data_IF_208885437746
#
_entry.id   IF_208885437746
#
_cell.length_a   1.000
_cell.length_b   1.000
_cell.length_c   1.000
_cell.angle_alpha   90.00
_cell.angle_beta   90.00
_cell.angle_gamma   90.00
#
_symmetry.space_group_name_H-M   'P 1'
#
loop_
_entity.id
_entity.type
_entity.pdbx_description
1 polymer ?
#
# COMPACT_ATOMS: atom_id res chain seq x y z
N UNK A 1 3.57 -15.92 5.18
CA UNK A 1 3.40 -14.79 4.12
C UNK A 1 4.96 -15.53 3.61
N UNK A 2 6.02 -14.67 3.83
CA UNK A 2 7.12 -15.03 3.23
C UNK A 2 7.71 -16.70 3.22
N UNK A 3 7.28 -17.04 4.40
CA UNK A 3 7.69 -18.70 4.41
C UNK A 3 6.87 -19.36 3.07
N UNK A 4 6.15 -19.54 2.90
CA UNK A 4 5.00 -19.78 2.22
C UNK A 4 5.55 -19.10 0.74
N UNK A 5 5.60 -18.43 0.50
CA UNK A 5 6.14 -17.56 -0.64
C UNK A 5 7.79 -17.86 -1.15
N UNK A 6 8.35 -18.55 -0.45
CA UNK A 6 9.72 -18.90 -0.69
C UNK A 6 9.81 -19.59 -1.74
N UNK A 7 9.22 -20.90 -2.08
CA UNK A 7 9.13 -22.04 -2.96
C UNK A 7 8.99 -21.46 -4.15
N UNK A 8 8.76 -19.93 -4.54
CA UNK A 8 8.03 -19.26 -5.80
C UNK A 8 9.62 -19.19 -6.31
N UNK A 9 10.70 -19.17 -5.55
CA UNK A 9 11.96 -18.33 -6.08
C UNK A 9 12.65 -19.27 -6.92
N UNK A 10 12.64 -20.56 -6.44
CA UNK A 10 13.33 -21.49 -7.49
C UNK A 10 12.54 -22.36 -8.99
N UNK A 11 11.09 -22.27 -8.52
CA UNK A 11 9.81 -22.45 -9.76
C UNK A 11 10.35 -21.50 -10.55
N UNK A 12 10.23 -20.32 -10.20
CA UNK A 12 10.31 -19.34 -11.20
C UNK A 12 11.95 -19.10 -11.85
N UNK A 13 12.63 -19.21 -11.00
CA UNK A 13 14.12 -19.62 -11.80
C UNK A 13 14.12 -20.53 -13.00
N UNK A 14 13.28 -21.80 -12.58
CA UNK A 14 13.38 -22.82 -13.48
C UNK A 14 12.90 -22.79 -14.78
N UNK A 15 11.59 -21.69 -14.28
CA UNK A 15 10.51 -21.18 -15.29
C UNK A 15 11.29 -20.15 -16.44
N UNK A 16 12.38 -19.20 -15.86
CA UNK A 16 13.12 -18.71 -16.78
C UNK A 16 14.10 -18.65 -17.74
N UNK A 17 14.94 -20.74 -17.19
CA UNK A 17 15.76 -21.34 -17.30
C UNK A 17 15.18 -21.97 -19.08
N UNK A 18 13.99 -22.52 -18.68
CA UNK A 18 13.20 -23.47 -19.67
C UNK A 18 12.79 -22.67 -20.86
N UNK A 19 12.10 -21.08 -20.26
CA UNK A 19 11.79 -20.48 -21.46
C UNK A 19 13.04 -20.10 -22.24
N UNK A 20 14.08 -20.30 -21.81
CA UNK A 20 15.33 -19.95 -23.21
C UNK A 20 15.75 -21.42 -23.85
N UNK A 21 15.60 -22.47 -23.24
CA UNK A 21 14.86 -23.56 -23.80
C UNK A 21 14.20 -23.90 -24.99
N UNK A 22 12.94 -23.02 -24.72
CA UNK A 22 11.97 -22.71 -24.87
C UNK A 22 11.09 -24.59 -24.93
N UNK A 23 11.14 -24.81 -23.97
CA UNK A 23 10.26 -25.52 -23.28
C UNK A 23 9.16 -25.08 -22.64
N UNK A 24 7.87 -25.18 -23.14
CA UNK A 24 6.91 -24.78 -23.10
C UNK A 24 6.41 -25.25 -22.11
N UNK A 25 6.24 -26.57 -22.21
CA UNK A 25 5.53 -27.72 -20.93
C UNK A 25 6.19 -27.04 -19.78
N UNK A 26 7.79 -27.08 -19.53
CA UNK A 26 7.95 -26.52 -17.90
C UNK A 26 7.68 -25.18 -17.85
N UNK A 27 7.70 -24.71 -18.39
CA UNK A 27 6.86 -23.45 -18.07
C UNK A 27 5.51 -22.77 -17.84
N UNK A 28 4.76 -23.31 -17.89
CA UNK A 28 3.42 -23.69 -18.03
C UNK A 28 2.93 -24.55 -16.40
N UNK A 29 4.48 -25.48 -16.16
CA UNK A 29 4.04 -26.02 -14.97
C UNK A 29 4.64 -25.26 -13.82
N UNK A 30 5.60 -24.36 -13.96
CA UNK A 30 6.21 -23.43 -13.10
C UNK A 30 5.21 -22.74 -12.98
N UNK A 31 4.39 -21.67 -13.94
CA UNK A 31 3.58 -20.91 -13.70
C UNK A 31 1.94 -20.98 -13.06
N UNK A 32 1.51 -22.78 -13.31
CA UNK A 32 0.47 -22.89 -12.26
C UNK A 32 0.98 -22.97 -10.90
N UNK A 33 2.39 -23.35 -10.82
CA UNK A 33 2.71 -23.49 -9.28
C UNK A 33 2.61 -22.29 -8.81
N UNK A 34 3.45 -21.73 -9.40
CA UNK A 34 3.46 -19.97 -9.23
C UNK A 34 1.49 -19.09 -8.52
N UNK A 35 0.74 -19.72 -9.76
CA UNK A 35 -0.42 -19.40 -9.52
C UNK A 35 -0.97 -19.87 -8.17
N UNK A 36 -0.92 -21.32 -7.76
CA UNK A 36 -1.61 -21.61 -6.90
C UNK A 36 -0.19 -20.93 -5.59
N UNK A 37 0.52 -20.78 -5.52
CA UNK A 37 1.68 -20.20 -4.37
C UNK A 37 0.72 -18.99 -4.19
N UNK A 38 0.81 -18.20 -4.92
CA UNK A 38 -0.16 -16.01 -4.71
C UNK A 38 -1.22 -16.48 -4.32
N UNK A 39 -1.81 -17.67 -4.49
CA UNK A 39 -3.58 -17.74 -4.00
C UNK A 39 -3.28 -18.09 -2.51
N UNK A 40 -2.69 -18.65 -1.84
CA UNK A 40 -2.06 -19.56 -0.64
C UNK A 40 -1.86 -17.68 -0.03
N UNK A 41 -1.17 -17.56 -0.52
CA UNK A 41 -0.20 -15.98 0.20
C UNK A 41 -1.60 -15.22 0.36
N UNK A 42 -2.70 -15.44 -0.74
CA UNK A 42 -4.06 -14.51 -0.51
C UNK A 42 -4.67 -14.76 0.51
N UNK A 43 -4.55 -16.15 1.14
CA UNK A 43 -5.48 -16.60 1.87
C UNK A 43 -4.53 -16.29 3.20
N UNK A 44 -3.50 -16.78 3.65
CA UNK A 44 -2.40 -16.15 4.55
C UNK A 44 -2.55 -14.67 4.86
N UNK A 45 -2.65 -13.83 3.93
CA UNK A 45 -2.88 -12.02 4.57
C UNK A 45 -3.91 -12.02 5.15
N UNK A 46 -5.25 -12.28 5.01
CA UNK A 46 -6.35 -12.60 5.03
C UNK A 46 -6.50 -12.68 6.92
N UNK A 47 -5.76 -13.91 7.14
CA UNK A 47 -5.46 -14.73 8.50
C UNK A 47 -5.37 -13.23 9.50
N UNK A 48 -4.28 -12.65 9.50
CA UNK A 48 -4.19 -10.94 9.94
C UNK A 48 -4.93 -10.41 10.89
N UNK A 49 -6.36 -10.95 10.33
CA UNK A 49 -7.53 -10.60 10.99
C UNK A 49 -7.95 -11.40 12.09
N UNK A 50 -7.22 -12.79 12.35
CA UNK A 50 -7.40 -13.90 13.72
C UNK A 50 -6.41 -13.01 14.85
N UNK A 51 -5.44 -12.22 14.83
CA UNK A 51 -4.95 -12.18 15.72
C UNK A 51 -3.84 -10.62 16.03
N UNK A 52 -4.49 -9.56 14.53
CA UNK A 52 -4.44 -8.08 14.96
C UNK A 52 -5.70 -7.56 14.79
N UNK A 53 -5.59 -7.02 16.18
CA UNK A 53 -7.17 -6.16 16.32
C UNK A 53 -6.49 -4.41 15.15
N UNK A 54 -7.72 -3.88 14.50
CA UNK A 54 -7.45 -2.63 13.50
C UNK A 54 -6.96 -1.56 14.97
N UNK A 55 -7.91 -1.56 15.62
CA UNK A 55 -7.29 -0.41 16.81
C UNK A 55 -6.16 -0.47 17.56
N UNK A 56 -5.33 -1.79 17.83
CA UNK A 56 -4.32 -1.82 18.61
C UNK A 56 -3.32 -1.61 17.25
N UNK A 57 -3.74 -2.11 16.47
CA UNK A 57 -2.30 -1.87 15.34
C UNK A 57 -2.10 -0.50 14.21
N UNK A 58 -3.67 0.51 14.91
CA UNK A 58 -3.16 1.73 14.40
C UNK A 58 -2.87 2.15 15.44
N UNK A 59 -2.87 2.55 16.57
CA UNK A 59 -2.72 3.17 17.46
C UNK A 59 -1.57 2.97 18.47
N UNK A 60 -1.17 1.43 18.53
CA UNK A 60 0.07 1.04 19.55
C UNK A 60 0.91 0.39 18.63
N UNK A 61 0.78 -0.35 17.54
CA UNK A 61 1.93 -0.59 16.87
C UNK A 61 2.32 0.19 15.88
N UNK A 62 1.72 0.32 14.84
CA UNK A 62 1.68 1.48 13.80
C UNK A 62 2.51 3.07 14.37
N UNK A 63 2.56 3.49 15.03
CA UNK A 63 3.14 4.43 15.49
C UNK A 63 5.23 4.09 15.65
N UNK A 64 5.26 2.84 16.07
CA UNK A 64 6.84 2.37 16.14
C UNK A 64 7.32 2.09 14.82
N UNK A 65 6.27 1.91 13.94
CA UNK A 65 6.64 1.62 12.31
C UNK A 65 6.99 2.69 11.70
N UNK A 66 6.63 3.91 11.65
CA UNK A 66 6.92 5.16 11.19
C UNK A 66 8.24 5.49 11.39
N UNK A 67 9.11 6.15 10.40
CA UNK A 67 10.29 6.46 10.31
C UNK A 67 9.91 8.46 10.52
N UNK A 68 11.01 8.66 10.11
CA UNK A 68 11.54 9.87 10.20
C UNK A 68 11.65 11.11 8.98
N UNK A 69 11.62 9.89 7.88
CA UNK A 69 11.55 10.69 6.62
C UNK A 69 10.21 11.38 6.01
N UNK A 70 10.50 12.47 5.81
CA UNK A 70 8.82 13.61 5.61
C UNK A 70 8.01 14.12 6.60
N UNK A 71 8.76 13.70 8.09
CA UNK A 71 7.64 13.82 8.82
C UNK A 71 7.83 15.08 10.18
N UNK A 72 8.07 16.25 8.93
CA UNK A 72 7.93 17.55 9.31
C UNK A 72 7.11 18.02 10.00
N UNK A 73 6.01 18.03 9.59
CA UNK A 73 4.36 18.07 10.09
C UNK A 73 4.20 17.59 11.60
N UNK A 74 5.22 16.41 12.11
CA UNK A 74 5.13 15.31 13.40
C UNK A 74 6.56 16.22 14.01
N UNK A 75 7.09 17.35 13.77
CA UNK A 75 7.73 18.19 14.44
C UNK A 75 9.47 16.86 13.85
N UNK A 76 9.84 16.32 13.20
CA UNK A 76 10.84 16.15 12.85
C UNK A 76 11.45 16.62 11.04
N UNK A 77 12.03 17.69 11.49
CA UNK A 77 12.19 18.21 9.80
C UNK A 77 13.04 17.82 9.42
N UNK A 78 13.93 17.59 9.85
CA UNK A 78 15.19 17.26 9.31
C UNK A 78 15.70 15.87 9.89
N UNK A 79 14.45 15.16 10.30
CA UNK A 79 14.68 13.30 10.65
C UNK A 79 15.41 13.67 12.25
N UNK A 80 16.26 11.96 12.87
CA UNK A 80 16.65 12.24 13.70
C UNK A 80 17.95 11.79 13.84
N UNK A 81 18.83 12.62 14.98
CA UNK A 81 20.02 12.54 15.44
C UNK A 81 20.87 11.40 15.24
N UNK A 82 21.56 10.73 14.94
CA UNK A 82 22.64 9.44 15.16
C UNK A 82 23.73 10.65 15.67
N UNK A 83 24.19 9.56 17.15
CA UNK A 83 25.04 9.80 17.73
C UNK A 83 25.84 8.93 17.60
N UNK A 84 26.92 9.33 16.89
CA UNK A 84 27.95 7.84 16.53
C UNK A 84 29.27 7.73 17.51
N UNK A 85 29.29 8.47 18.68
CA UNK A 85 30.15 8.41 19.89
C UNK A 85 31.38 8.97 19.79
N UNK A 86 31.58 9.46 18.25
CA UNK A 86 33.10 9.56 18.47
C UNK A 86 33.04 11.40 18.04
N UNK A 87 31.79 12.24 18.19
CA UNK A 87 31.43 14.01 18.63
C UNK A 87 30.95 14.05 17.22
N UNK A 88 30.99 13.17 16.63
CA UNK A 88 30.02 13.07 14.82
C UNK A 88 28.43 13.33 15.10
N UNK A 89 28.11 14.35 14.59
CA UNK A 89 26.61 14.27 14.88
C UNK A 89 26.17 14.50 13.84
N UNK A 90 25.37 13.37 13.29
CA UNK A 90 24.49 13.72 11.39
C UNK A 90 23.21 13.43 11.95
N UNK A 91 22.01 14.34 11.14
CA UNK A 91 20.49 13.89 11.71
C UNK A 91 20.32 13.06 10.10
N UNK A 92 19.54 12.32 10.15
CA UNK A 92 18.93 11.76 8.89
C UNK A 92 17.77 10.87 8.62
N UNK A 93 17.17 11.07 7.75
CA UNK A 93 15.97 10.71 7.48
C UNK A 93 15.68 9.08 6.95
N UNK A 94 15.26 8.37 7.36
CA UNK A 94 14.71 7.34 6.94
C UNK A 94 13.28 6.78 6.88
N UNK A 95 12.48 5.90 5.87
CA UNK A 95 11.61 5.94 5.40
C UNK A 95 11.34 4.68 6.78
N UNK A 96 9.34 4.58 7.17
CA UNK A 96 9.30 3.74 8.20
C UNK A 96 8.97 2.28 7.33
N UNK A 97 8.87 0.87 8.51
CA UNK A 97 8.62 -0.21 7.38
C UNK A 97 7.09 0.09 6.81
N UNK A 98 7.31 -0.95 5.83
CA UNK A 98 6.28 -0.83 4.91
C UNK A 98 6.46 -2.27 4.20
N UNK A 99 5.41 -3.16 3.59
CA UNK A 99 5.43 -4.35 2.19
C UNK A 99 6.10 -4.00 1.90
N UNK A 100 6.48 -2.75 1.10
CA UNK A 100 7.46 -2.26 -0.23
C UNK A 100 8.70 -2.76 -0.13
N UNK A 101 9.39 -3.24 1.02
CA UNK A 101 10.65 -3.69 1.55
C UNK A 101 10.52 -5.26 1.42
N UNK A 102 9.76 -5.75 1.53
CA UNK A 102 9.59 -7.27 0.99
C UNK A 102 10.84 -7.52 -0.30
N UNK A 103 11.04 -8.13 -0.08
CA UNK A 103 11.53 -9.33 -1.04
C UNK A 103 11.33 -9.86 -2.70
N UNK A 104 9.97 -10.42 -1.75
CA UNK A 104 9.18 -11.73 -2.02
C UNK A 104 8.44 -10.55 -3.03
N UNK A 105 7.28 -9.47 -2.25
CA UNK A 105 6.52 -9.04 -2.95
C UNK A 105 7.24 -8.42 -4.95
N UNK A 106 8.49 -7.51 -4.42
CA UNK A 106 9.11 -7.60 -5.62
C UNK A 106 9.45 -8.79 -6.48
N UNK A 107 9.87 -9.51 -6.06
CA UNK A 107 10.19 -11.03 -7.15
C UNK A 107 9.01 -11.68 -7.54
N UNK A 108 7.69 -11.19 -7.10
CA UNK A 108 6.72 -11.65 -8.06
C UNK A 108 6.84 -11.02 -9.17
N UNK A 109 6.44 -9.26 -9.22
CA UNK A 109 6.66 -8.38 -9.99
C UNK A 109 7.91 -8.33 -11.22
N UNK A 110 8.81 -8.66 -10.55
CA UNK A 110 9.51 -9.16 -11.41
C UNK A 110 9.82 -10.03 -12.63
N UNK A 111 9.57 -11.11 -12.23
CA UNK A 111 9.25 -12.33 -12.82
C UNK A 111 8.21 -12.45 -13.41
N UNK A 112 7.31 -11.49 -13.49
CA UNK A 112 5.96 -11.38 -14.15
C UNK A 112 5.72 -10.19 -15.22
N UNK A 113 7.10 -9.44 -15.09
CA UNK A 113 7.26 -8.56 -15.83
C UNK A 113 6.42 -6.79 -15.71
N UNK A 114 6.00 -6.85 -14.20
CA UNK A 114 5.10 -5.97 -13.50
C UNK A 114 6.04 -4.92 -13.80
N UNK A 115 5.70 -3.73 -14.10
CA UNK A 115 6.38 -2.36 -14.09
C UNK A 115 5.74 -1.42 -12.88
N UNK A 116 6.50 -0.83 -11.95
CA UNK A 116 5.64 0.36 -11.52
C UNK A 116 6.47 1.65 -11.89
N UNK A 117 5.12 2.35 -12.35
CA UNK A 117 5.59 3.60 -12.31
C UNK A 117 5.63 4.80 -11.22
N UNK A 118 5.93 5.95 -11.22
CA UNK A 118 5.92 7.16 -10.16
C UNK A 118 4.51 7.07 -9.80
N UNK A 119 3.83 7.51 -8.56
CA UNK A 119 2.59 7.27 -8.09
C UNK A 119 1.90 8.75 -8.73
N UNK A 120 0.89 8.09 -9.46
CA UNK A 120 0.01 9.30 -10.23
C UNK A 120 -0.13 9.52 -11.46
N UNK A 121 1.18 9.44 -12.40
CA UNK A 121 1.58 8.67 -13.46
C UNK A 121 0.37 7.97 -14.44
N UNK A 122 -0.23 8.10 -15.14
CA UNK A 122 -0.88 7.25 -15.93
C UNK A 122 0.21 7.07 -17.04
N UNK A 123 -0.25 5.54 -17.73
CA UNK A 123 0.17 4.74 -19.06
C UNK A 123 -0.25 6.00 -20.08
N UNK A 124 0.88 6.62 -20.27
CA UNK A 124 0.80 7.96 -21.53
C UNK A 124 0.81 6.77 -22.45
N UNK A 125 -0.47 6.82 -23.71
CA UNK A 125 0.02 6.16 -24.82
C UNK A 125 0.74 6.79 -26.25
N UNK A 126 0.97 7.98 -25.55
CA UNK A 126 1.21 8.78 -27.40
C UNK A 126 2.37 9.56 -26.30
N UNK A 127 4.26 9.06 -26.40
CA UNK A 127 5.03 9.98 -26.14
C UNK A 127 6.43 9.22 -27.16
N UNK A 128 6.35 8.99 -28.03
CA UNK A 128 7.35 9.01 -29.47
C UNK A 128 7.30 10.48 -30.30
N UNK A 129 7.20 11.39 -28.88
CA UNK A 129 7.61 12.78 -28.97
C UNK A 129 8.49 13.39 -28.24
N UNK A 130 9.64 13.55 -28.77
CA UNK A 130 10.63 14.41 -28.72
C UNK A 130 11.01 14.21 -27.13
N UNK A 131 12.37 13.36 -26.71
CA UNK A 131 13.15 13.80 -25.92
C UNK A 131 14.43 14.10 -27.19
N UNK A 132 14.54 15.45 -26.45
CA UNK A 132 15.94 15.94 -26.91
C UNK A 132 16.98 15.31 -26.58
N UNK A 133 18.22 14.91 -27.93
CA UNK A 133 19.12 14.33 -27.88
C UNK A 133 20.44 14.51 -26.99
N UNK A 134 20.12 14.51 -26.02
CA UNK A 134 21.22 14.72 -24.86
C UNK A 134 21.43 14.66 -23.06
N UNK A 135 20.14 14.98 -22.79
CA UNK A 135 19.39 15.01 -21.38
C UNK A 135 19.12 13.53 -21.20
N UNK A 136 19.86 13.20 -20.43
CA UNK A 136 19.26 11.96 -19.60
C UNK A 136 17.96 12.26 -18.73
N UNK A 137 16.62 11.21 -18.99
CA UNK A 137 16.02 11.68 -17.97
C UNK A 137 15.71 11.72 -16.38
N UNK A 138 15.57 12.85 -16.24
CA UNK A 138 15.65 13.28 -14.53
C UNK A 138 15.15 11.66 -13.52
N UNK A 139 15.87 11.35 -13.07
CA UNK A 139 15.61 10.23 -12.08
C UNK A 139 13.70 9.98 -11.35
N UNK A 140 13.29 9.56 -12.26
CA UNK A 140 11.71 9.33 -11.66
C UNK A 140 11.55 8.41 -10.99
N UNK A 141 11.44 9.18 -9.54
CA UNK A 141 11.29 8.24 -8.30
C UNK A 141 10.70 7.33 -8.07
N UNK A 142 11.07 6.37 -8.26
CA UNK A 142 10.06 5.35 -8.17
C UNK A 142 10.14 4.69 -6.77
N UNK A 143 8.73 4.72 -5.44
CA UNK A 143 9.16 4.68 -4.25
C UNK A 143 9.55 2.82 -4.08
N UNK A 144 9.23 2.12 -4.92
CA UNK A 144 9.08 0.51 -5.24
C UNK A 144 10.89 0.30 -4.95
N UNK A 145 11.61 1.04 -6.02
CA UNK A 145 12.88 1.07 -6.79
C UNK A 145 13.48 1.22 -5.02
N UNK A 146 12.83 2.89 -4.31
CA UNK A 146 13.95 3.15 -3.45
C UNK A 146 13.76 2.54 -2.10
N UNK A 147 12.60 1.56 -2.14
CA UNK A 147 12.56 0.40 -0.68
C UNK A 147 13.39 -0.48 -0.52
N UNK A 148 13.97 -0.67 -2.05
CA UNK A 148 15.12 -1.94 -2.21
C UNK A 148 16.35 -1.53 -1.31
N UNK A 149 16.64 -0.45 -1.35
CA UNK A 149 17.55 0.57 -0.56
C UNK A 149 17.52 -0.24 1.43
N UNK A 150 16.51 -0.70 1.64
CA UNK A 150 15.84 -1.08 2.78
C UNK A 150 15.97 -2.33 2.98
N UNK A 151 15.87 -3.24 2.17
CA UNK A 151 16.15 -4.99 1.63
C UNK A 151 17.40 -4.85 2.12
N UNK A 152 17.44 -6.89 2.53
CA UNK A 152 19.29 -6.90 2.96
C UNK A 152 19.95 -7.13 1.84
N UNK A 153 21.18 -6.61 2.09
CA UNK A 153 22.34 -6.25 0.35
C UNK A 153 22.12 -7.53 -0.29
N UNK A 154 22.11 -8.78 0.07
CA UNK A 154 22.23 -10.21 -0.86
C UNK A 154 20.58 -10.23 -1.51
N UNK A 155 19.86 -10.18 -0.69
CA UNK A 155 18.59 -9.95 -1.68
C UNK A 155 18.19 -8.53 -2.64
N UNK A 156 18.85 -7.50 -2.00
CA UNK A 156 18.52 -6.51 -3.21
C UNK A 156 19.31 -6.90 -4.45
N UNK A 157 20.73 -7.50 -4.59
CA UNK A 157 21.24 -7.84 -5.82
C UNK A 157 20.95 -9.22 -6.46
N UNK A 158 20.49 -9.78 -5.72
CA UNK A 158 19.25 -10.68 -6.37
C UNK A 158 18.55 -10.48 -6.95
N UNK A 159 17.60 -8.62 -6.80
CA UNK A 159 16.46 -8.87 -7.32
C UNK A 159 16.90 -8.20 -8.65
N UNK A 160 17.77 -7.26 -8.65
CA UNK A 160 18.62 -7.00 -9.55
C UNK A 160 19.05 -8.15 -10.92
N UNK A 161 19.54 -8.82 -9.97
CA UNK A 161 20.35 -10.35 -11.37
C UNK A 161 18.93 -10.84 -11.85
N UNK A 162 17.78 -11.09 -11.26
CA UNK A 162 16.32 -11.80 -11.46
C UNK A 162 15.80 -10.44 -12.62
N UNK A 163 16.17 -9.02 -12.44
CA UNK A 163 15.11 -8.34 -13.20
C UNK A 163 16.59 -8.00 -14.75
N UNK A 164 17.06 -8.80 -14.66
CA UNK A 164 18.25 -8.38 -15.87
C UNK A 164 18.31 -9.55 -16.72
N UNK A 165 17.54 -11.32 -15.63
CA UNK A 165 17.29 -12.22 -16.64
C UNK A 165 16.01 -12.87 -16.92
N UNK A 166 14.85 -11.99 -16.46
CA UNK A 166 14.00 -12.34 -16.21
C UNK A 166 13.07 -12.35 -17.88
N UNK A 167 12.34 -13.29 -18.67
CA UNK A 167 12.18 -13.36 -19.89
C UNK A 167 10.68 -13.86 -20.26
N UNK A 168 9.73 -14.23 -19.17
CA UNK A 168 9.17 -14.69 -19.37
C UNK A 168 7.86 -14.01 -19.96
N UNK A 169 7.81 -12.85 -19.68
CA UNK A 169 6.23 -12.10 -20.70
C UNK A 169 6.67 -12.03 -21.90
N UNK A 170 8.10 -11.96 -22.46
CA UNK A 170 8.68 -11.73 -24.11
C UNK A 170 8.37 -13.04 -24.40
N UNK A 171 8.45 -14.32 -23.61
CA UNK A 171 8.30 -15.49 -23.84
C UNK A 171 6.92 -15.73 -24.53
N UNK A 172 5.99 -15.45 -23.04
CA UNK A 172 4.69 -15.75 -23.46
C UNK A 172 3.89 -14.71 -24.37
N UNK A 173 4.86 -13.70 -24.99
CA UNK A 173 4.12 -12.61 -25.82
C UNK A 173 4.43 -13.63 -27.60
N UNK A 174 5.66 -13.92 -27.66
CA UNK A 174 6.41 -14.60 -28.89
C UNK A 174 5.41 -16.01 -29.06
N UNK A 175 5.30 -17.01 -27.69
CA UNK A 175 4.27 -17.88 -27.53
C UNK A 175 2.66 -17.58 -27.92
N UNK A 176 2.16 -16.50 -28.01
CA UNK A 176 0.80 -16.36 -28.06
C UNK A 176 -0.01 -17.05 -28.68
N UNK A 177 0.28 -17.73 -29.68
CA UNK A 177 -0.63 -18.90 -30.50
C UNK A 177 -0.82 -19.97 -29.34
N UNK A 178 -0.41 -20.33 -28.58
CA UNK A 178 0.00 -21.23 -27.44
C UNK A 178 -1.51 -20.86 -26.15
N UNK A 179 -2.49 -20.89 -26.16
CA UNK A 179 -3.29 -20.46 -25.08
C UNK A 179 -3.07 -21.24 -24.06
N UNK A 180 -2.32 -22.27 -23.63
CA UNK A 180 -2.52 -22.66 -22.19
C UNK A 180 -1.59 -22.08 -21.73
N UNK A 181 -0.16 -21.84 -22.10
CA UNK A 181 0.74 -20.97 -22.02
C UNK A 181 0.47 -19.47 -21.45
N UNK A 182 -1.02 -18.90 -22.62
CA UNK A 182 -1.30 -17.21 -22.10
C UNK A 182 -2.09 -17.58 -20.62
N UNK A 183 -2.69 -18.46 -20.79
CA UNK A 183 -3.82 -18.29 -19.71
C UNK A 183 -3.65 -18.65 -18.13
N UNK A 184 -2.06 -19.67 -18.46
CA UNK A 184 -0.80 -19.76 -16.92
C UNK A 184 -0.28 -18.90 -16.62
N UNK A 185 0.14 -17.23 -17.78
CA UNK A 185 0.69 -16.64 -17.16
C UNK A 185 -0.42 -15.53 -16.27
N UNK A 186 -1.78 -15.18 -17.46
CA UNK A 186 -2.85 -14.52 -17.02
C UNK A 186 -3.23 -14.79 -15.57
N UNK A 187 -3.53 -16.00 -15.29
CA UNK A 187 -3.59 -16.65 -13.79
C UNK A 187 -2.84 -15.75 -12.91
N UNK A 188 -1.69 -16.22 -12.75
CA UNK A 188 -0.72 -15.61 -12.20
C UNK A 188 -0.83 -13.97 -11.51
N UNK A 189 -1.27 -13.58 -13.37
CA UNK A 189 -1.46 -11.84 -12.94
C UNK A 189 -2.63 -11.62 -11.97
N UNK A 190 -3.67 -12.71 -12.64
CA UNK A 190 -5.04 -12.27 -11.45
C UNK A 190 -4.96 -12.86 -10.60
N UNK A 191 -4.14 -13.91 -9.52
CA UNK A 191 -3.93 -14.10 -8.17
C UNK A 191 -3.20 -12.80 -7.59
N UNK A 192 -2.17 -12.57 -8.53
CA UNK A 192 -1.29 -11.46 -7.99
C UNK A 192 -2.27 -9.87 -7.44
N UNK A 193 -3.29 -9.76 -8.06
CA UNK A 193 -4.22 -8.99 -8.29
C UNK A 193 -4.62 -8.85 -7.70
N UNK A 194 -5.73 -10.25 -6.95
CA UNK A 194 -6.74 -10.89 -5.73
C UNK A 194 -5.44 -9.99 -4.85
N UNK A 195 -4.15 -10.71 -3.95
CA UNK A 195 -3.73 -10.42 -3.49
C UNK A 195 -3.59 -9.01 -3.58
N UNK A 196 -3.27 -8.21 -3.85
CA UNK A 196 -3.43 -6.59 -3.91
C UNK A 196 -4.48 -6.04 -3.70
N UNK A 197 -5.73 -6.50 -4.20
CA UNK A 197 -7.22 -6.39 -3.63
C UNK A 197 -7.05 -6.56 -1.98
N UNK A 198 -7.40 -7.78 -1.74
CA UNK A 198 -6.87 -8.18 -0.37
C UNK A 198 -5.88 -7.25 0.64
N UNK A 199 -5.15 -6.56 -0.10
CA UNK A 199 -3.86 -5.95 0.94
C UNK A 199 -4.99 -4.41 0.73
N UNK A 200 -5.40 -4.12 0.15
CA UNK A 200 -5.98 -2.62 -0.43
C UNK A 200 -7.55 -2.88 0.59
N UNK A 201 -8.58 -3.83 0.84
CA UNK A 201 -9.08 -4.20 1.57
C UNK A 201 -8.83 -3.70 3.03
N UNK A 202 -7.66 -4.58 3.62
CA UNK A 202 -6.95 -4.62 5.06
C UNK A 202 -6.57 -3.23 5.50
N UNK A 203 -5.70 -2.32 4.15
CA UNK A 203 -5.62 -1.40 4.44
C UNK A 203 -7.00 -0.08 4.49
N UNK A 204 -7.79 -0.14 4.37
CA UNK A 204 -8.98 0.20 4.43
C UNK A 204 -9.05 0.36 5.89
N UNK A 205 -9.69 -0.69 6.24
CA UNK A 205 -9.83 -1.10 7.75
C UNK A 205 -8.74 -1.10 8.79
N UNK A 206 -7.67 -0.78 8.26
CA UNK A 206 -6.38 -0.98 9.74
C UNK A 206 -6.03 0.80 9.64
N UNK A 207 -6.07 1.51 8.34
CA UNK A 207 -5.58 2.50 8.93
C UNK A 207 -6.62 3.49 8.34
N UNK A 208 -7.70 3.35 7.35
CA UNK A 208 -8.33 4.24 6.90
C UNK A 208 -9.69 4.84 7.72
N UNK A 209 -10.80 3.44 8.02
CA UNK A 209 -11.22 3.42 8.96
C UNK A 209 -10.75 4.26 10.31
N UNK A 210 -10.01 3.40 10.68
CA UNK A 210 -9.29 3.92 12.22
C UNK A 210 -8.66 5.24 12.34
N UNK A 211 -7.90 5.85 11.47
CA UNK A 211 -7.66 7.73 11.13
C UNK A 211 -9.28 8.09 11.57
N UNK A 212 -9.99 7.99 10.82
CA UNK A 212 -11.44 8.63 10.92
C UNK A 212 -12.07 8.88 12.03
N UNK A 213 -12.24 7.61 12.71
CA UNK A 213 -13.06 7.36 14.16
C UNK A 213 -12.03 8.74 14.93
N UNK A 214 -10.53 8.92 15.12
CA UNK A 214 -9.64 10.08 15.53
C UNK A 214 -10.19 11.02 15.46
N UNK A 215 -10.53 11.44 13.76
CA UNK A 215 -11.58 12.99 14.34
C UNK A 215 -12.78 12.70 14.91
N UNK A 216 -13.85 11.93 14.35
CA UNK A 216 -14.76 12.16 14.99
C UNK A 216 -15.09 12.27 16.71
N UNK A 217 -14.29 11.69 17.24
CA UNK A 217 -13.64 11.90 18.65
C UNK A 217 -13.28 13.33 18.90
N UNK A 218 -12.23 13.77 18.23
CA UNK A 218 -11.78 14.88 18.56
C UNK A 218 -12.82 15.64 18.42
N UNK A 219 -13.45 15.87 17.18
CA UNK A 219 -14.37 16.82 17.05
C UNK A 219 -15.79 16.76 18.26
N UNK A 220 -15.96 15.67 18.93
CA UNK A 220 -17.49 15.85 19.74
C UNK A 220 -16.48 16.09 20.92
N UNK A 221 -15.07 15.46 21.48
CA UNK A 221 -14.40 16.10 22.58
C UNK A 221 -14.27 17.96 22.99
N UNK A 222 -14.22 18.50 21.54
CA UNK A 222 -13.96 19.65 21.57
C UNK A 222 -15.33 21.07 21.69
N UNK A 223 -16.57 20.43 21.42
CA UNK A 223 -17.84 20.88 21.75
C UNK A 223 -17.91 20.77 23.33
N UNK A 224 -17.68 20.43 24.26
CA UNK A 224 -17.52 20.04 25.91
C UNK A 224 -16.43 20.66 26.47
N UNK A 225 -15.36 20.61 25.93
CA UNK A 225 -14.37 21.76 26.16
C UNK A 225 -13.79 22.42 25.46
N UNK A 226 -14.46 23.90 26.09
CA UNK A 226 -13.96 24.85 26.23
C UNK A 226 -13.27 25.94 27.24
N UNK A 227 -12.95 25.30 28.39
CA UNK A 227 -12.58 25.68 30.09
C UNK A 227 -10.84 25.18 30.17
N UNK A 228 -9.98 24.76 29.38
CA UNK A 228 -8.63 24.34 30.08
C UNK A 228 -7.38 24.74 29.06
N UNK A 229 -6.87 25.33 29.57
CA UNK A 229 -5.20 25.78 28.78
C UNK A 229 -4.41 24.82 28.60
N UNK A 230 -4.39 23.35 29.03
CA UNK A 230 -3.52 22.60 29.84
C UNK A 230 -3.83 21.51 28.16
N UNK A 231 -4.21 21.52 27.02
CA UNK A 231 -4.75 20.75 25.97
C UNK A 231 -4.03 20.91 25.03
N UNK A 232 -2.74 22.01 25.14
CA UNK A 232 -1.56 22.10 24.45
C UNK A 232 -0.66 21.14 24.15
N UNK A 233 -0.13 19.90 25.14
CA UNK A 233 0.60 19.48 25.37
C UNK A 233 0.54 17.46 24.82
N UNK A 234 -0.29 17.32 24.31
CA UNK A 234 -0.54 16.03 24.14
C UNK A 234 0.44 15.73 23.06
N UNK A 235 1.08 14.35 23.23
CA UNK A 235 2.53 14.13 22.03
C UNK A 235 1.27 13.96 20.68
N UNK A 236 1.82 14.10 19.71
CA UNK A 236 1.07 14.16 18.29
C UNK A 236 2.12 12.77 18.17
N UNK A 237 1.25 11.51 17.78
CA UNK A 237 1.99 10.23 17.29
C UNK A 237 2.42 10.71 15.80
N UNK A 238 3.11 10.58 15.39
CA UNK A 238 4.21 10.76 14.25
C UNK A 238 3.70 9.95 13.07
N UNK A 239 2.83 8.78 13.21
CA UNK A 239 2.13 8.16 12.03
C UNK A 239 0.81 8.58 12.00
N UNK A 240 0.20 9.53 12.51
CA UNK A 240 -1.48 9.71 12.90
C UNK A 240 -1.61 11.04 12.52
N UNK A 241 -0.25 11.80 12.61
CA UNK A 241 -0.80 13.53 12.09
C UNK A 241 -1.12 13.74 10.71
N UNK A 242 -2.09 14.56 11.08
CA UNK A 242 -3.14 14.76 9.65
C UNK A 242 -2.26 16.19 9.00
N UNK A 243 -1.79 15.73 8.07
CA UNK A 243 -1.17 17.26 6.78
C UNK A 243 -1.61 18.40 6.39
N UNK A 244 -1.58 19.37 6.47
CA UNK A 244 -2.38 20.56 5.82
C UNK A 244 -1.27 20.71 4.36
N UNK A 245 -2.07 20.82 3.82
CA UNK A 245 -1.50 21.06 2.12
C UNK A 245 -1.72 23.03 2.40
N UNK A 246 0.25 22.61 2.21
CA UNK A 246 0.43 24.26 1.95
C UNK A 246 0.49 23.89 -0.23
N UNK A 247 -0.45 24.50 -0.26
CA UNK A 247 -0.78 24.76 -1.61
C UNK A 247 -2.18 25.55 -1.92
N UNK A 248 -1.74 26.53 -2.55
CA UNK A 248 -2.42 28.18 -2.88
C UNK A 248 -4.23 27.11 -3.54
N UNK A 249 -4.98 28.08 -2.90
CA UNK A 249 -6.25 28.13 -2.91
C UNK A 249 -6.38 28.64 -4.32
N UNK A 250 -6.55 27.46 -5.22
CA UNK A 250 -7.32 27.96 -6.53
C UNK A 250 -8.22 26.52 -7.15
N UNK A 251 -9.30 26.15 -6.83
CA UNK A 251 -10.25 25.58 -6.98
C UNK A 251 -11.67 25.86 -6.51
N UNK A 252 -12.48 26.64 -7.41
CA UNK A 252 -13.93 26.65 -6.82
C UNK A 252 -14.47 25.25 -7.98
N UNK A 253 -14.23 24.25 -7.09
CA UNK A 253 -15.26 23.08 -7.13
C UNK A 253 -14.91 21.87 -6.70
N UNK A 254 -15.46 21.62 -5.35
CA UNK A 254 -15.19 20.00 -4.52
C UNK A 254 -14.54 19.46 -4.26
N UNK A 255 -14.17 19.66 -2.55
CA UNK A 255 -13.91 18.92 -1.81
C UNK A 255 -12.78 18.60 -1.70
N UNK A 256 -11.60 19.36 -1.03
CA UNK A 256 -10.12 18.82 -0.83
C UNK A 256 -10.23 17.59 0.25
N UNK A 257 -9.84 16.67 -0.90
CA UNK A 257 -9.34 15.46 0.27
C UNK A 257 -7.85 15.42 0.66
N UNK A 258 -8.14 15.53 2.14
CA UNK A 258 -6.96 14.82 2.76
C UNK A 258 -6.39 13.75 2.94
N UNK A 259 -4.91 13.81 1.98
CA UNK A 259 -4.53 12.40 1.48
C UNK A 259 -3.45 11.98 2.55
N UNK A 260 -4.27 10.76 2.83
CA UNK A 260 -3.35 9.95 4.12
C UNK A 260 -2.41 9.50 3.44
N UNK A 261 -1.07 9.34 4.40
CA UNK A 261 0.59 8.76 4.17
C UNK A 261 0.46 7.28 5.14
N UNK A 262 0.98 6.22 4.23
CA UNK A 262 1.23 5.15 4.78
C UNK A 262 2.52 5.77 5.85
N UNK A 263 2.74 4.62 6.25
CA UNK A 263 4.28 4.64 7.32
C UNK A 263 5.82 4.85 6.78
N UNK A 264 5.56 4.17 5.24
CA UNK A 264 6.88 4.51 4.49
C UNK A 264 6.53 6.17 3.53
N UNK A 265 5.48 6.88 4.43
CA UNK A 265 5.54 8.39 3.60
C UNK A 265 5.03 8.53 2.30
N UNK A 266 4.57 7.40 1.58
CA UNK A 266 3.65 7.64 0.25
C UNK A 266 1.84 8.22 0.63
N UNK A 267 1.13 8.70 -0.51
CA UNK A 267 -0.39 8.47 -0.11
C UNK A 267 -0.32 7.30 -0.98
N UNK A 268 -1.45 6.76 0.22
CA UNK A 268 -1.36 5.19 0.58
C UNK A 268 -2.09 4.76 -0.31
N UNK A 269 -3.32 4.89 -0.81
CA UNK A 269 -4.47 4.34 -1.45
C UNK A 269 -4.62 4.96 -3.03
N UNK A 270 -3.75 5.60 -3.35
CA UNK A 270 -3.84 6.04 -4.61
C UNK A 270 -1.96 4.97 -5.15
N UNK A 271 -1.23 5.04 -4.19
CA UNK A 271 -0.39 3.95 -4.80
C UNK A 271 -0.48 2.38 -4.91
N UNK A 272 -1.29 2.19 -3.73
CA UNK A 272 -1.90 0.89 -3.84
C UNK A 272 -2.95 0.01 -5.12
N UNK A 273 -3.65 1.26 -5.43
CA UNK A 273 -4.63 1.10 -6.23
C UNK A 273 -3.90 0.76 -7.74
N UNK A 274 -3.17 1.99 -8.19
CA UNK A 274 -2.10 1.90 -9.38
C UNK A 274 -1.48 0.47 -9.12
N UNK A 275 -0.46 0.03 -8.43
CA UNK A 275 0.18 -1.04 -8.12
C UNK A 275 -1.17 -2.10 -8.30
N UNK A 276 -2.14 -2.53 -8.63
CA UNK A 276 -2.73 -3.29 -8.74
C UNK A 276 -2.80 -3.34 -10.24
N UNK A 277 -3.67 -2.01 -10.76
CA UNK A 277 -4.16 -1.57 -11.94
C UNK A 277 -2.90 -1.80 -12.80
N UNK A 278 -1.73 -1.99 -12.57
CA UNK A 278 -0.33 -1.99 -13.50
C UNK A 278 -0.20 -3.51 -13.35
N UNK A 279 -0.26 -4.26 -12.86
CA UNK A 279 -0.58 -5.93 -12.29
C UNK A 279 -1.72 -6.57 -13.60
N UNK A 280 -2.90 -5.83 -13.92
CA UNK A 280 -3.88 -5.90 -14.64
C UNK A 280 -3.50 -6.09 -16.28
N UNK A 281 -3.03 -4.76 -16.15
CA UNK A 281 -2.62 -3.79 -17.24
C UNK A 281 -1.69 -4.49 -18.69
N UNK A 282 -1.31 -5.65 -17.77
CA UNK A 282 0.31 -6.34 -18.62
C UNK A 282 -0.44 -7.66 -18.85
N UNK A 283 -1.68 -8.18 -18.62
CA UNK A 283 -2.02 -9.41 -19.54
C UNK A 283 -2.44 -9.52 -20.54
N UNK A 284 -2.25 -10.83 -21.14
CA UNK A 284 -1.94 -10.83 -22.42
C UNK A 284 -3.40 -10.86 -23.53
N UNK A 285 -3.61 -12.29 -22.73
CA UNK A 285 -5.30 -11.95 -23.01
C UNK A 285 -6.32 -10.64 -22.69
N UNK A 286 -6.64 -9.77 -24.35
CA UNK A 286 -7.72 -8.87 -24.13
C UNK A 286 -8.99 -9.47 -23.45
N UNK A 287 -9.54 -10.32 -23.08
CA UNK A 287 -10.46 -10.91 -22.40
C UNK A 287 -10.11 -10.70 -21.27
N UNK A 288 -9.21 -10.94 -20.99
CA UNK A 288 -7.98 -10.79 -19.12
C UNK A 288 -8.36 -9.50 -19.30
N UNK A 289 -7.43 -9.02 -19.97
CA UNK A 289 -7.09 -7.29 -19.46
C UNK A 289 -8.17 -6.52 -19.45
N UNK A 290 -9.19 -6.87 -20.19
CA UNK A 290 -10.65 -6.17 -19.60
C UNK A 290 -11.03 -6.79 -18.17
N UNK A 291 -11.45 -8.01 -17.89
CA UNK A 291 -11.34 -8.71 -16.56
C UNK A 291 -10.93 -8.30 -15.59
N UNK A 292 -9.59 -7.83 -15.76
CA UNK A 292 -8.45 -7.85 -14.48
C UNK A 292 -8.89 -5.86 -14.60
N UNK A 293 -9.11 -5.47 -15.44
CA UNK A 293 -8.94 -3.81 -16.06
C UNK A 293 -10.74 -3.38 -15.21
N UNK A 294 -11.69 -4.12 -15.64
CA UNK A 294 -13.55 -4.38 -15.38
C UNK A 294 -14.10 -3.79 -14.34
N UNK A 295 -12.79 -3.22 -13.34
CA UNK A 295 -13.49 -1.93 -12.67
C UNK A 295 -14.47 -2.60 -11.79
N UNK A 296 -14.51 -3.86 -11.38
CA UNK A 296 -15.53 -4.04 -9.91
C UNK A 296 -15.08 -3.47 -8.92
N UNK A 297 -15.57 -1.99 -8.60
CA UNK A 297 -15.69 -1.87 -6.88
C UNK A 297 -15.68 -3.15 -5.93
N UNK A 298 -13.85 -2.77 -5.72
CA UNK A 298 -13.95 -3.98 -4.54
C UNK A 298 -14.51 -3.54 -3.49
N UNK A 299 -15.02 -4.66 -2.15
CA UNK A 299 -15.45 -4.28 -1.39
C UNK A 299 -14.50 -3.32 -0.27
N UNK A 300 -13.14 -3.39 -0.74
CA UNK A 300 -12.34 -2.20 0.04
C UNK A 300 -12.65 -1.00 -0.70
N UNK A 301 -12.87 -0.94 -1.92
CA UNK A 301 -13.43 0.37 -2.77
C UNK A 301 -14.38 1.05 -2.26
N UNK A 302 -15.57 0.15 -2.33
CA UNK A 302 -17.08 0.38 -1.49
C UNK A 302 -17.01 0.59 -0.10
N UNK A 303 -15.82 0.16 0.98
CA UNK A 303 -15.77 0.30 1.74
C UNK A 303 -15.11 2.22 2.05
N UNK A 304 -14.31 1.80 1.51
CA UNK A 304 -13.39 3.49 1.47
C UNK A 304 -14.40 4.67 0.94
N UNK A 305 -15.21 4.34 -0.12
CA UNK A 305 -16.49 4.88 -0.66
C UNK A 305 -17.73 5.60 0.04
N UNK A 306 -18.31 4.43 0.87
CA UNK A 306 -19.54 4.37 1.85
C UNK A 306 -18.55 5.33 2.92
N UNK A 307 -17.96 4.63 3.65
CA UNK A 307 -17.21 5.73 4.69
C UNK A 307 -17.22 6.87 4.52
N UNK A 308 -16.32 7.42 2.91
CA UNK A 308 -16.79 8.71 2.45
C UNK A 308 -18.08 9.60 2.29
N UNK A 309 -19.14 8.69 2.22
CA UNK A 309 -20.36 9.30 1.80
C UNK A 309 -21.08 9.59 3.45
N UNK A 310 -20.87 8.51 4.51
CA UNK A 310 -20.94 8.88 5.53
C UNK A 310 -20.82 10.15 6.44
N UNK A 311 -18.88 10.08 6.29
CA UNK A 311 -18.31 11.04 7.06
C UNK A 311 -18.88 12.47 6.05
N UNK A 312 -18.69 12.42 5.01
CA UNK A 312 -19.52 13.67 3.92
C UNK A 312 -20.88 14.42 4.41
N UNK A 313 -21.41 13.13 4.69
CA UNK A 313 -23.23 13.56 5.41
C UNK A 313 -23.14 13.85 6.91
N UNK A 314 -22.36 13.28 7.98
CA UNK A 314 -22.28 13.78 9.17
C UNK A 314 -21.03 15.24 9.58
N UNK A 315 -20.30 15.65 8.56
CA UNK A 315 -19.98 16.78 8.59
C UNK A 315 -20.85 17.39 7.73
N UNK A 316 -21.50 17.68 7.02
CA UNK A 316 -22.95 18.65 6.25
C UNK A 316 -24.14 18.28 7.69
N UNK A 317 -24.16 17.52 8.21
CA UNK A 317 -25.03 17.41 9.52
C UNK A 317 -25.13 18.68 10.74
N UNK A 318 -23.86 19.11 10.55
CA UNK A 318 -23.93 20.34 11.60
C UNK A 318 -24.78 21.04 11.70
N UNK A 319 -25.78 21.34 11.22
CA UNK A 319 -26.86 22.24 11.03
C UNK A 319 -28.00 22.12 11.33
N UNK A 320 -28.33 20.82 12.02
CA UNK A 320 -29.85 20.58 12.05
C UNK A 320 -29.54 20.50 13.82
N UNK A 321 -31.47 20.97 14.29
CA UNK A 321 -31.37 21.51 16.08
C UNK A 321 -31.63 19.73 16.53
N UNK A 322 -30.74 20.08 17.90
CA UNK A 322 -30.59 18.93 18.54
C UNK A 322 -31.95 18.10 18.79
N UNK A 323 -31.84 16.84 18.81
CA UNK A 323 -33.46 16.04 19.17
C UNK A 323 -33.20 14.73 17.59
N UNK A 324 -32.99 13.89 18.14
CA UNK A 324 -33.02 12.74 16.88
C UNK A 324 -32.03 12.11 16.56
N UNK A 325 -31.08 11.12 16.29
CA UNK A 325 -30.91 9.90 15.56
C UNK A 325 -30.87 8.67 15.77
N UNK A 326 -31.62 7.78 15.11
CA UNK A 326 -31.82 6.72 15.61
C UNK A 326 -30.40 5.62 15.24
N UNK A 327 -30.59 4.72 16.18
CA UNK A 327 -29.31 3.99 16.19
C UNK A 327 -30.05 2.47 16.27
N UNK A 328 -28.81 1.97 15.22
CA UNK A 328 -29.03 0.38 15.29
C UNK A 328 -28.06 -0.39 16.32
N UNK A 329 -28.14 -0.80 17.31
CA UNK A 329 -27.64 -1.60 17.82
C UNK A 329 -27.01 -1.39 19.16
N UNK A 330 -27.22 -1.08 20.28
CA UNK A 330 -26.36 -1.25 21.59
C UNK A 330 -25.98 -0.38 22.31
N UNK A 331 -26.29 0.33 22.83
CA UNK A 331 -25.96 0.68 24.86
C UNK A 331 -24.86 0.09 25.34
N UNK A 332 -23.96 0.82 25.31
CA UNK A 332 -22.54 1.01 26.53
C UNK A 332 -22.88 1.42 27.38
N UNK A 333 -23.33 1.16 28.73
CA UNK A 333 -23.32 2.24 29.82
C UNK A 333 -21.17 2.58 29.98
N UNK A 334 -20.63 3.94 30.27
CA UNK A 334 -19.80 3.90 30.62
C UNK A 334 -20.26 4.68 32.59
N UNK A 335 -20.80 4.00 33.15
CA UNK A 335 -20.63 4.03 34.50
C UNK A 335 -20.10 3.04 35.32
N UNK A 336 -18.98 3.01 35.76
CA UNK A 336 -18.65 2.85 36.91
C UNK A 336 -16.76 2.97 36.85
N UNK A 337 -16.52 3.12 37.93
CA UNK A 337 -15.02 3.89 39.03
C UNK A 337 -13.94 3.25 38.15
N UNK A 338 -12.62 3.27 38.62
CA UNK A 338 -11.64 2.93 39.47
C UNK A 338 -10.93 1.83 39.29
N UNK A 339 -10.05 1.24 38.93
CA UNK A 339 -9.32 0.16 38.76
C UNK A 339 -7.75 -0.12 38.29
N UNK A 340 -6.93 0.87 39.10
CA UNK A 340 -5.47 0.24 38.26
C UNK A 340 -5.30 -0.99 38.51
N UNK A 341 -4.86 -1.77 37.79
CA UNK A 341 -4.34 -2.90 37.83
C UNK A 341 -2.20 -2.92 37.56
N UNK A 342 -1.18 -3.22 38.59
CA UNK A 342 -0.49 -3.92 38.41
C UNK A 342 -0.90 -5.29 39.44
N UNK A 343 -0.86 -6.18 39.17
CA UNK A 343 -0.15 -7.58 40.15
C UNK A 343 -1.03 -8.68 38.92
N UNK A 344 -0.17 -9.87 39.18
CA UNK A 344 1.29 -10.01 39.18
C UNK A 344 2.11 -10.72 38.14
#
# INVERSE_FOLDING_TARGET
>A
MEAKGGPSIPIMLRAIAAAREDDISAVIECLHSLAEIIDELGVLLVRMYESCDPHVFYHRIRPYLAGSKNMKDAGLPDGVLYDEGNGLVSRRQYSGGSNAQSSLIQFLDVVLGVEHRPTGEKKVETSESETEPGIAPAPRHNFIQEMRKYMPGKHRRFLQVVESIANIREYVEANHANRTLVLAYDACLAMLKTLRDKHIQMVSRYIIVKSRERSVSRSRGRQMDSRSPEALRRPTNIASTKYRSDGKKNDEFGGGSKKQRGTGGTALIPFLKQARDETGEIAMDAWSRKYLNGGRMTEGDREIENENKIHGTLSRAGDLPPGEVVGLAGSWDMEDSGGGLCSF
#
